data_IF_951514891996
#
_entry.id   IF_951514891996
#
_cell.length_a   1.000
_cell.length_b   1.000
_cell.length_c   1.000
_cell.angle_alpha   90.00
_cell.angle_beta   90.00
_cell.angle_gamma   90.00
#
_symmetry.space_group_name_H-M   'P 1'
#
loop_
_entity.id
_entity.type
_entity.pdbx_description
1 polymer ?
#
# COMPACT_ATOMS: atom_id res chain seq x y z
N UNK A 1 -4.87 -12.02 10.74
CA UNK A 1 -5.21 -11.67 9.27
C UNK A 1 -6.34 -10.58 9.70
N UNK A 2 -6.36 -9.36 9.10
CA UNK A 2 -6.84 -7.91 9.69
C UNK A 2 -8.37 -8.45 8.79
N UNK A 3 -9.23 -7.28 9.26
CA UNK A 3 -10.60 -7.92 8.79
C UNK A 3 -11.27 -7.68 7.57
N UNK A 4 -10.57 -6.47 6.91
CA UNK A 4 -10.04 -5.96 5.78
C UNK A 4 -9.96 -6.87 4.49
N UNK A 5 -8.76 -7.38 4.72
CA UNK A 5 -8.25 -9.39 4.25
C UNK A 5 -9.29 -9.64 3.73
N UNK A 6 -10.18 -9.84 4.63
CA UNK A 6 -11.41 -10.80 4.61
C UNK A 6 -12.67 -10.09 4.11
N UNK A 7 -12.69 -8.86 3.90
CA UNK A 7 -13.44 -7.85 3.57
C UNK A 7 -13.43 -7.82 1.99
N UNK A 8 -12.18 -7.56 1.62
CA UNK A 8 -11.47 -7.31 0.20
C UNK A 8 -11.39 -8.65 -0.54
N UNK A 9 -11.35 -9.99 0.26
CA UNK A 9 -10.77 -11.35 -0.27
C UNK A 9 -11.12 -11.21 -1.54
N UNK A 10 -10.41 -11.85 -2.57
CA UNK A 10 -10.38 -11.97 -4.17
C UNK A 10 -10.93 -10.77 -4.84
N UNK A 11 -10.62 -9.39 -4.48
CA UNK A 11 -11.05 -8.18 -4.87
C UNK A 11 -9.52 -7.42 -4.95
N UNK A 12 -9.13 -7.33 -3.96
CA UNK A 12 -7.19 -6.66 -3.21
C UNK A 12 -6.72 -7.79 -2.80
N UNK A 13 -5.67 -7.95 -3.05
CA UNK A 13 -4.14 -8.66 -2.36
C UNK A 13 -3.49 -7.49 -1.37
N UNK A 14 -3.46 -7.92 -0.20
CA UNK A 14 -3.09 -7.27 0.88
C UNK A 14 -1.48 -7.83 1.05
N UNK A 15 -0.50 -7.26 1.20
CA UNK A 15 0.89 -7.93 1.09
C UNK A 15 1.59 -6.98 2.39
N UNK A 16 2.51 -7.46 3.46
CA UNK A 16 3.12 -6.37 4.22
C UNK A 16 4.84 -7.13 3.86
N UNK A 17 5.33 -6.03 3.73
CA UNK A 17 6.78 -6.16 3.06
C UNK A 17 7.18 -5.33 4.39
N UNK A 18 8.37 -6.30 5.14
CA UNK A 18 9.47 -5.87 6.10
C UNK A 18 10.14 -5.11 5.68
N UNK A 19 10.53 -3.97 6.57
CA UNK A 19 11.38 -2.82 6.46
C UNK A 19 13.23 -3.16 5.73
N UNK A 20 13.68 -4.50 6.34
CA UNK A 20 14.48 -4.59 5.62
C UNK A 20 14.26 -5.66 4.36
N UNK A 21 12.89 -6.19 3.69
CA UNK A 21 13.29 -6.54 2.55
C UNK A 21 12.70 -5.07 1.70
N UNK A 22 12.13 -4.22 2.14
CA UNK A 22 11.45 -2.97 1.28
C UNK A 22 13.66 -2.23 1.44
N UNK A 23 14.10 -2.35 2.69
CA UNK A 23 15.44 -1.83 2.34
C UNK A 23 16.78 -2.61 1.16
N UNK A 24 16.33 -3.86 0.88
CA UNK A 24 17.15 -4.43 -0.22
C UNK A 24 15.79 -4.19 -1.30
N UNK A 25 14.81 -3.87 -1.52
CA UNK A 25 14.45 -3.26 -2.89
C UNK A 25 14.55 -1.40 -2.70
N UNK A 26 16.04 -0.81 -2.53
CA UNK A 26 15.98 0.57 -1.84
C UNK A 26 15.47 1.24 -3.27
N UNK A 27 15.66 0.75 -4.42
CA UNK A 27 14.95 1.58 -5.84
C UNK A 27 13.41 2.16 -5.75
N UNK A 28 13.04 0.73 -5.46
CA UNK A 28 11.13 1.07 -4.86
C UNK A 28 10.61 1.94 -4.35
N UNK A 29 11.46 2.30 -3.15
CA UNK A 29 11.22 2.88 -2.29
C UNK A 29 11.25 4.10 -2.01
N UNK A 30 12.59 5.03 -3.58
CA UNK A 30 12.46 6.21 -3.95
C UNK A 30 11.59 6.56 -4.80
N UNK A 31 11.33 5.97 -5.56
CA UNK A 31 10.09 5.70 -6.64
C UNK A 31 8.63 5.65 -5.98
N UNK A 32 8.49 5.52 -4.51
CA UNK A 32 7.17 5.56 -3.83
C UNK A 32 7.01 6.56 -2.41
N UNK A 33 8.37 7.80 -2.52
CA UNK A 33 8.65 8.53 -1.50
C UNK A 33 8.67 8.43 0.01
N UNK A 34 8.93 7.65 -0.24
CA UNK A 34 9.59 6.67 1.05
C UNK A 34 11.00 7.45 1.87
N UNK A 35 11.52 7.75 1.47
CA UNK A 35 13.24 8.27 2.00
C UNK A 35 13.31 8.44 3.14
N UNK A 36 12.19 9.50 3.62
CA UNK A 36 12.16 10.14 5.05
C UNK A 36 11.97 9.02 5.92
N UNK A 37 10.72 8.57 5.89
CA UNK A 37 9.97 7.66 6.81
C UNK A 37 10.18 5.69 6.64
N UNK A 38 10.87 5.61 5.58
CA UNK A 38 11.05 4.12 5.49
C UNK A 38 10.23 3.40 5.77
N UNK A 39 8.95 3.73 5.43
CA UNK A 39 7.55 2.76 5.98
C UNK A 39 6.77 3.61 5.42
N UNK A 40 5.63 3.16 4.47
CA UNK A 40 4.45 3.45 3.90
C UNK A 40 3.49 3.04 2.98
N UNK A 41 2.30 2.78 3.14
CA UNK A 41 1.50 2.30 2.00
C UNK A 41 1.96 3.05 0.88
N UNK A 42 1.49 1.64 -0.37
CA UNK A 42 1.40 1.89 -1.91
C UNK A 42 0.06 0.68 -2.05
N UNK A 43 -1.09 1.60 -3.19
CA UNK A 43 -1.46 0.77 -3.54
C UNK A 43 -1.32 1.02 -5.16
N UNK A 44 -1.73 -0.43 -5.32
CA UNK A 44 -1.20 -0.65 -6.94
C UNK A 44 -2.98 -0.94 -7.99
N UNK A 45 -3.06 -1.03 -8.79
CA UNK A 45 -4.14 -0.88 -9.72
C UNK A 45 -3.52 -2.65 -10.10
N UNK A 46 -5.21 -3.07 -10.82
CA UNK A 46 -4.52 -4.24 -11.71
C UNK A 46 -3.45 -4.53 -13.07
N UNK A 47 -3.12 -3.01 -13.55
CA UNK A 47 -2.71 -2.80 -14.28
C UNK A 47 -1.22 -2.40 -13.84
N UNK A 48 -0.35 -2.97 -12.28
CA UNK A 48 0.58 -2.39 -11.65
C UNK A 48 1.13 -1.43 -11.52
N UNK A 49 0.01 -0.31 -11.90
CA UNK A 49 1.01 1.17 -11.63
C UNK A 49 0.42 2.00 -10.02
N UNK A 50 1.44 1.94 -9.44
CA UNK A 50 1.03 2.76 -7.80
C UNK A 50 -0.10 4.24 -8.02
N UNK A 51 -0.82 3.73 -7.99
CA UNK A 51 -2.20 5.25 -7.61
C UNK A 51 -1.78 5.54 -6.11
N UNK A 52 -2.09 5.18 -5.27
CA UNK A 52 -1.93 5.83 -3.98
C UNK A 52 -0.44 5.20 -3.54
N UNK A 53 0.29 6.47 -2.90
CA UNK A 53 1.56 6.25 -2.25
C UNK A 53 1.37 7.61 -1.15
N UNK A 54 1.34 6.79 0.25
CA UNK A 54 1.35 7.51 1.28
C UNK A 54 2.80 7.25 2.40
N UNK A 55 3.47 7.91 2.78
CA UNK A 55 4.75 7.63 3.54
C UNK A 55 3.98 7.41 4.79
N UNK A 56 4.24 7.09 5.81
CA UNK A 56 3.95 6.89 7.12
C UNK A 56 4.19 5.66 7.78
N UNK A 57 3.43 5.76 9.37
CA UNK A 57 3.26 4.62 9.63
C UNK A 57 1.76 4.78 10.62
N UNK A 58 1.52 3.86 10.98
CA UNK A 58 0.42 3.43 11.21
C UNK A 58 -1.22 4.31 10.69
N UNK A 59 -0.84 3.35 9.72
CA UNK A 59 -2.44 3.96 8.68
C UNK A 59 -4.02 3.63 9.48
N UNK A 60 -4.93 3.67 9.48
CA UNK A 60 -6.33 3.75 10.25
C UNK A 60 -6.66 2.70 9.06
N UNK A 61 -7.98 2.07 9.68
CA UNK A 61 -8.74 1.52 8.41
C UNK A 61 -9.38 2.69 7.61
N UNK A 62 -9.74 3.72 7.56
CA UNK A 62 -10.12 4.84 6.94
C UNK A 62 -9.34 5.21 5.52
N UNK A 63 -7.93 5.29 6.39
CA UNK A 63 -6.74 5.07 5.00
C UNK A 63 -6.69 4.65 4.12
N UNK A 64 -6.58 2.92 4.81
CA UNK A 64 -6.55 1.73 3.92
C UNK A 64 -8.01 1.79 3.26
N UNK A 65 -9.06 1.79 3.28
CA UNK A 65 -10.11 1.50 2.52
C UNK A 65 -10.44 3.16 1.43
N UNK A 66 -9.62 4.16 1.73
CA UNK A 66 -9.68 5.08 1.01
C UNK A 66 -8.66 4.86 -0.28
N UNK A 67 -7.19 4.16 0.36
CA UNK A 67 -6.16 3.52 -0.83
C UNK A 67 -6.80 2.16 -1.62
N UNK A 68 -7.45 1.62 -0.79
CA UNK A 68 -8.51 0.63 -1.52
C UNK A 68 -9.16 1.06 -2.87
N UNK A 69 -10.03 1.81 -2.71
CA UNK A 69 -10.98 2.38 -3.38
C UNK A 69 -10.48 3.41 -4.60
N UNK A 70 -9.43 4.13 -4.33
CA UNK A 70 -8.73 4.46 -5.56
C UNK A 70 -8.34 3.69 -6.53
N UNK A 71 -7.83 2.71 -6.06
CA UNK A 71 -7.25 1.28 -6.90
C UNK A 71 -8.01 0.45 -8.09
N UNK A 72 -9.63 0.54 -7.05
CA UNK A 72 -10.69 -0.36 -7.46
C UNK A 72 -11.59 0.23 -8.28
N UNK A 73 -10.90 2.05 -8.72
CA UNK A 73 -12.01 2.45 -9.21
C UNK A 73 -13.28 3.04 -9.09
N UNK A 74 -13.27 3.57 -7.43
CA UNK A 74 -13.65 4.51 -6.95
C UNK A 74 -14.18 5.71 -7.14
N UNK A 75 -15.33 5.97 -7.56
CA UNK A 75 -15.96 7.23 -7.71
C UNK A 75 -15.58 8.55 -7.44
#
# INVERSE_FOLDING_TARGET
MSELATEYEGKVKFELISAEETLAAGEDMAEFGFNDAKHGLVAFDSQGEAKVKLPGHNFGREEIVSAIDQVLGGL
#
